data_IF_913147450719
#
_entry.id   IF_913147450719
#
_cell.length_a   1.000
_cell.length_b   1.000
_cell.length_c   1.000
_cell.angle_alpha   90.00
_cell.angle_beta   90.00
_cell.angle_gamma   90.00
#
_symmetry.space_group_name_H-M   'P 1'
#
loop_
_entity.id
_entity.type
_entity.pdbx_description
1 polymer ?
#
# COMPACT_ATOMS: atom_id res chain seq x y z
N UNK A 1 -36.43 56.59 11.86
CA UNK A 1 -35.10 57.43 12.00
C UNK A 1 -34.15 56.36 11.08
N UNK A 2 -34.18 56.90 10.15
CA UNK A 2 -33.41 56.56 8.65
C UNK A 2 -32.04 57.18 8.87
N UNK A 3 -30.49 55.82 8.16
CA UNK A 3 -29.44 56.68 8.14
C UNK A 3 -29.02 55.79 6.99
N UNK A 4 -28.46 56.36 5.54
CA UNK A 4 -28.16 55.76 4.25
C UNK A 4 -26.76 55.23 4.50
N UNK A 5 -26.16 54.41 4.40
CA UNK A 5 -24.61 54.66 3.86
C UNK A 5 -24.75 52.92 3.18
N UNK A 6 -24.80 52.24 1.78
CA UNK A 6 -24.19 52.85 0.43
C UNK A 6 -22.90 52.10 0.72
N UNK A 7 -22.68 50.60 0.15
CA UNK A 7 -21.20 50.08 -1.02
C UNK A 7 -20.24 50.54 -0.78
N UNK A 8 -19.88 48.91 -0.19
CA UNK A 8 -18.90 48.63 -1.18
C UNK A 8 -18.57 47.08 -1.23
N UNK A 9 -18.98 46.83 -2.78
CA UNK A 9 -18.72 45.51 -3.25
C UNK A 9 -16.81 45.39 -3.25
N UNK A 10 -16.38 44.35 -2.34
CA UNK A 10 -14.67 43.68 -2.64
C UNK A 10 -15.58 42.86 -3.33
N UNK A 11 -14.73 42.70 -4.52
CA UNK A 11 -14.89 41.78 -5.38
C UNK A 11 -13.35 40.91 -5.26
N UNK A 12 -13.24 40.43 -4.03
CA UNK A 12 -11.91 39.24 -3.81
C UNK A 12 -12.23 38.29 -5.05
N UNK A 13 -12.11 38.40 -6.41
CA UNK A 13 -12.02 36.85 -7.53
C UNK A 13 -11.11 36.22 -6.80
N UNK A 14 -11.79 35.22 -6.06
CA UNK A 14 -10.74 33.67 -5.94
C UNK A 14 -10.37 32.98 -6.90
N UNK A 15 -9.48 33.55 -7.54
CA UNK A 15 -8.21 32.86 -8.52
C UNK A 15 -8.69 31.49 -7.69
N UNK A 16 -9.76 30.45 -8.58
CA UNK A 16 -9.58 28.72 -8.91
C UNK A 16 -8.12 28.72 -9.27
N UNK A 17 -7.19 28.42 -8.93
CA UNK A 17 -5.76 27.49 -8.55
C UNK A 17 -6.43 26.21 -9.16
N UNK A 18 -6.83 25.83 -10.12
CA UNK A 18 -6.73 24.50 -10.82
C UNK A 18 -5.45 23.88 -10.29
N UNK A 19 -5.28 23.01 -9.10
CA UNK A 19 -3.96 22.69 -8.83
C UNK A 19 -4.29 21.45 -9.22
N UNK A 20 -3.96 20.62 -10.41
CA UNK A 20 -4.01 19.00 -10.58
C UNK A 20 -2.86 18.70 -9.54
N UNK A 21 -3.12 18.56 -7.92
CA UNK A 21 -2.61 17.25 -7.49
C UNK A 21 -3.79 16.42 -7.77
N UNK A 22 -3.47 15.42 -8.50
CA UNK A 22 -3.96 14.25 -8.19
C UNK A 22 -3.67 13.98 -6.96
N UNK A 23 -4.40 14.51 -5.72
CA UNK A 23 -5.14 13.96 -4.41
C UNK A 23 -6.03 12.39 -5.11
N UNK A 24 -4.83 11.64 -4.88
CA UNK A 24 -5.37 10.35 -4.98
C UNK A 24 -6.06 10.33 -3.68
N UNK A 25 -7.37 10.77 -3.45
CA UNK A 25 -8.00 9.94 -2.00
C UNK A 25 -7.38 9.22 -2.05
N UNK A 26 -7.08 8.73 -1.19
CA UNK A 26 -7.69 7.08 -0.47
C UNK A 26 -9.51 7.34 -0.43
N UNK A 27 -9.52 7.47 -1.35
CA UNK A 27 -10.86 7.00 -1.81
C UNK A 27 -10.81 5.63 -1.06
N UNK A 28 -11.75 5.05 0.29
CA UNK A 28 -11.43 3.54 1.00
C UNK A 28 -11.55 2.61 -0.19
N UNK A 29 -10.13 2.56 -0.23
CA UNK A 29 -10.22 1.61 -1.56
C UNK A 29 -10.95 -0.19 -0.79
N UNK A 30 -11.92 -0.27 -1.56
CA UNK A 30 -12.98 -1.56 -1.16
C UNK A 30 -12.36 -2.45 -0.98
N UNK A 31 -12.67 -3.12 0.52
CA UNK A 31 -10.83 -4.58 0.50
C UNK A 31 -11.86 -5.17 -0.05
N UNK A 32 -11.57 -5.45 -1.76
CA UNK A 32 -11.88 -6.29 -2.22
C UNK A 32 -10.86 -6.90 -2.42
N UNK A 33 -11.02 -8.71 -1.39
CA UNK A 33 -9.71 -9.34 -1.13
C UNK A 33 -10.59 -10.86 -2.21
N UNK A 34 -11.61 -10.34 -3.15
CA UNK A 34 -12.05 -11.44 -3.80
C UNK A 34 -10.83 -12.34 -4.70
N UNK A 35 -9.99 -11.69 -5.48
CA UNK A 35 -8.55 -12.30 -5.67
C UNK A 35 -7.51 -13.07 -4.93
N UNK A 36 -7.97 -12.96 -3.40
CA UNK A 36 -7.16 -13.71 -2.15
C UNK A 36 -8.18 -14.84 -1.76
N UNK A 37 -9.42 -15.03 -2.38
CA UNK A 37 -10.45 -15.93 -1.86
C UNK A 37 -10.52 -15.40 -0.52
N UNK A 38 -11.31 -14.24 -0.45
CA UNK A 38 -11.16 -13.14 0.68
C UNK A 38 -10.53 -13.00 2.09
N UNK A 39 -9.06 -13.55 1.82
CA UNK A 39 -7.84 -13.30 2.92
C UNK A 39 -7.56 -11.70 2.98
N UNK A 40 -7.51 -11.45 4.00
CA UNK A 40 -6.62 -10.06 4.10
C UNK A 40 -5.28 -10.29 3.72
N UNK A 41 -4.38 -9.53 2.97
CA UNK A 41 -2.97 -9.63 2.53
C UNK A 41 -2.28 -8.37 3.09
N UNK A 42 -1.13 -8.65 3.79
CA UNK A 42 -0.50 -7.80 4.79
C UNK A 42 1.14 -7.44 3.76
N UNK A 43 1.91 -6.59 3.75
CA UNK A 43 3.21 -6.29 3.57
C UNK A 43 3.79 -6.66 4.75
N UNK A 44 4.73 -7.82 4.81
CA UNK A 44 5.77 -8.42 6.07
C UNK A 44 6.75 -8.62 5.55
N UNK A 45 7.85 -8.17 6.19
CA UNK A 45 8.87 -8.24 6.12
C UNK A 45 9.98 -7.56 7.02
N UNK A 46 11.20 -6.94 7.46
CA UNK A 46 11.99 -6.84 8.11
C UNK A 46 11.30 -5.19 8.93
N UNK A 47 11.16 -4.35 8.31
CA UNK A 47 9.75 -3.40 8.81
C UNK A 47 8.79 -3.50 9.64
N UNK A 48 8.35 -4.85 9.87
CA UNK A 48 6.84 -5.40 10.56
C UNK A 48 7.35 -6.50 11.48
N UNK A 49 8.84 -6.83 12.07
CA UNK A 49 8.60 -7.91 12.55
C UNK A 49 8.61 -9.07 11.92
N UNK A 50 8.02 -9.13 10.14
CA UNK A 50 7.19 -10.02 9.63
C UNK A 50 6.14 -10.25 10.06
N UNK A 51 5.51 -9.24 10.98
CA UNK A 51 3.60 -9.39 11.23
C UNK A 51 2.97 -9.06 10.45
N UNK A 52 1.76 -9.27 10.78
CA UNK A 52 0.78 -8.72 9.49
C UNK A 52 -0.29 -7.73 10.52
N UNK A 53 0.39 -6.28 10.49
CA UNK A 53 -0.13 -5.08 11.44
C UNK A 53 -1.53 -4.53 10.51
N UNK A 54 -2.34 -3.85 10.64
CA UNK A 54 -2.86 -3.15 10.22
C UNK A 54 -2.26 -2.01 9.45
N UNK A 55 -1.72 -1.73 9.52
CA UNK A 55 -0.79 -0.44 9.13
C UNK A 55 -0.19 -1.14 7.97
N UNK A 56 0.05 -2.74 7.64
CA UNK A 56 0.67 -3.09 6.32
C UNK A 56 -0.43 -4.00 5.79
N UNK A 57 -1.82 -3.51 5.99
CA UNK A 57 -2.65 -4.35 5.42
C UNK A 57 -2.65 -3.62 3.84
N UNK A 58 -2.70 -4.44 2.87
CA UNK A 58 -2.67 -3.95 1.42
C UNK A 58 -4.36 -3.46 0.97
N UNK A 59 -4.35 -2.79 0.24
CA UNK A 59 -5.16 -1.89 -0.45
C UNK A 59 -5.44 -2.35 -2.37
N UNK A 60 -6.85 -2.53 -2.86
CA UNK A 60 -6.71 -2.92 -4.18
C UNK A 60 -6.87 -1.13 -4.59
N UNK A 61 -5.93 -0.87 -5.37
CA UNK A 61 -5.72 0.64 -5.97
C UNK A 61 -6.22 0.53 -7.31
N UNK A 62 -6.30 -0.52 -8.37
CA UNK A 62 -6.68 -0.42 -9.42
C UNK A 62 -7.10 -1.78 -9.91
N UNK A 63 -7.42 -2.49 -10.75
CA UNK A 63 -7.76 -4.11 -11.21
C UNK A 63 -6.38 -4.75 -11.44
N UNK A 64 -6.25 -5.64 -10.57
CA UNK A 64 -5.27 -6.63 -9.66
C UNK A 64 -4.21 -5.86 -9.49
N UNK A 65 -4.47 -4.66 -9.40
CA UNK A 65 -3.01 -3.46 -8.88
C UNK A 65 -3.75 -3.13 -7.09
N UNK A 66 -2.67 -3.63 -6.39
CA UNK A 66 -2.44 -3.50 -5.01
C UNK A 66 -1.52 -2.81 -4.80
N UNK A 67 -1.33 -2.25 -2.93
CA UNK A 67 -0.16 -1.53 -2.53
C UNK A 67 -0.09 -1.51 -1.35
N UNK A 68 0.42 -1.12 -0.41
CA UNK A 68 0.45 -1.53 0.93
C UNK A 68 1.89 0.39 1.13
N UNK A 69 1.65 0.26 2.40
CA UNK A 69 2.61 1.28 3.00
C UNK A 69 3.55 0.29 3.56
N UNK A 70 5.25 0.88 3.92
CA UNK A 70 5.58 0.68 4.58
C UNK A 70 6.96 1.36 5.27
N UNK A 71 7.30 1.53 6.28
CA UNK A 71 8.22 2.38 7.18
C UNK A 71 9.37 1.82 7.53
N UNK A 72 10.30 2.07 6.20
CA UNK A 72 11.67 2.00 6.27
C UNK A 72 12.32 2.76 7.00
N UNK A 73 13.30 1.69 7.92
CA UNK A 73 14.67 2.36 8.89
C UNK A 73 15.65 2.17 8.22
N UNK A 74 16.92 2.60 8.64
CA UNK A 74 17.90 2.92 7.92
C UNK A 74 19.05 1.32 8.37
N UNK A 75 18.58 1.15 9.48
CA UNK A 75 18.83 -0.27 10.72
C UNK A 75 18.45 -1.17 10.16
N UNK A 76 17.11 -1.37 9.23
CA UNK A 76 16.86 -2.66 8.92
C UNK A 76 17.58 -2.82 6.90
N UNK A 77 17.96 -2.13 6.84
CA UNK A 77 18.48 -2.46 5.32
C UNK A 77 19.82 -3.59 5.36
N UNK A 78 19.94 -4.51 3.97
CA UNK A 78 18.94 -4.44 3.12
C UNK A 78 17.59 -4.78 3.25
N UNK A 79 16.66 -4.54 2.73
CA UNK A 79 14.95 -4.52 3.23
C UNK A 79 14.60 -6.09 2.44
N UNK A 80 14.18 -6.88 3.28
CA UNK A 80 13.44 -8.14 3.34
C UNK A 80 11.71 -7.91 3.27
N UNK A 81 11.16 -8.69 1.96
CA UNK A 81 9.58 -8.25 1.99
C UNK A 81 8.77 -9.37 1.69
N UNK A 82 8.07 -9.48 1.95
CA UNK A 82 6.94 -10.32 1.24
C UNK A 82 5.72 -10.09 1.40
N UNK A 83 4.58 -10.25 0.34
CA UNK A 83 2.83 -9.94 0.47
C UNK A 83 2.21 -11.22 1.32
N UNK A 84 1.89 -11.58 2.24
CA UNK A 84 0.88 -12.79 2.50
C UNK A 84 -0.03 -12.26 3.65
N UNK A 85 -0.76 -13.36 3.70
CA UNK A 85 -2.10 -13.72 4.77
C UNK A 85 -1.40 -13.52 6.02
N UNK A 86 -2.21 -13.32 7.93
CA UNK A 86 -1.78 -13.87 8.48
C UNK A 86 -1.12 -15.07 8.68
N UNK A 87 -1.94 -15.83 8.33
CA UNK A 87 -1.59 -17.27 8.22
C UNK A 87 -0.77 -17.97 7.50
N UNK A 88 -0.16 -17.18 6.45
CA UNK A 88 1.28 -17.63 5.79
C UNK A 88 0.69 -18.72 4.65
N UNK A 89 -0.88 -18.95 4.25
CA UNK A 89 -1.73 -19.48 3.97
C UNK A 89 -1.26 -19.64 2.66
N UNK A 90 -1.24 -21.10 1.45
CA UNK A 90 -0.87 -21.53 0.37
C UNK A 90 -1.48 -20.35 -0.64
N UNK A 91 -1.22 -19.83 -1.95
CA UNK A 91 -1.79 -18.95 -2.53
C UNK A 91 -2.14 -17.91 -2.46
N UNK A 92 -1.63 -17.06 -0.94
CA UNK A 92 -1.28 -15.91 -0.54
C UNK A 92 0.03 -15.64 0.30
N UNK A 93 0.86 -16.29 -0.30
CA UNK A 93 2.38 -16.00 0.13
C UNK A 93 3.17 -15.63 -0.99
N UNK A 94 3.54 -14.41 -1.17
CA UNK A 94 3.97 -13.79 -2.47
C UNK A 94 5.47 -13.50 -2.24
N UNK A 95 6.23 -13.87 -3.09
CA UNK A 95 7.75 -13.12 -3.03
C UNK A 95 8.64 -13.66 -4.05
N UNK A 96 9.45 -13.47 -4.23
CA UNK A 96 10.54 -13.81 -4.77
C UNK A 96 10.85 -15.83 -5.32
N UNK A 97 10.53 -16.14 -6.95
CA UNK A 97 10.76 -17.45 -7.09
C UNK A 97 12.04 -17.66 -7.44
N UNK A 98 13.19 -18.38 -7.14
CA UNK A 98 13.89 -18.62 -7.26
C UNK A 98 14.12 -19.82 -8.72
N UNK A 99 15.13 -19.49 -9.81
CA UNK A 99 14.76 -20.26 -11.23
C UNK A 99 14.58 -21.89 -11.01
N UNK A 100 14.72 -22.62 -10.19
CA UNK A 100 14.30 -23.97 -9.86
C UNK A 100 12.98 -24.22 -10.36
N UNK A 101 12.59 -24.88 -11.02
CA UNK A 101 10.93 -25.58 -11.44
C UNK A 101 11.00 -26.75 -10.80
N UNK A 102 9.83 -26.64 -10.22
CA UNK A 102 9.02 -27.80 -9.85
C UNK A 102 7.97 -27.42 -8.24
N UNK A 103 6.71 -27.02 -8.08
CA UNK A 103 5.87 -26.91 -6.92
C UNK A 103 4.84 -27.17 -7.31
N UNK A 104 4.37 -29.08 -7.03
CA UNK A 104 3.39 -29.25 -6.99
C UNK A 104 3.07 -29.38 -5.17
N UNK A 105 3.31 -28.12 -4.58
CA UNK A 105 2.52 -28.16 -3.70
C UNK A 105 2.74 -26.37 -3.06
N UNK A 106 1.46 -26.20 -1.72
CA UNK A 106 1.79 -26.07 -0.97
C UNK A 106 2.62 -25.44 -0.17
N UNK A 107 3.40 -24.94 -0.20
CA UNK A 107 4.92 -25.03 0.13
C UNK A 107 4.89 -23.45 1.34
N UNK A 108 5.29 -24.13 2.88
CA UNK A 108 5.41 -22.91 4.23
C UNK A 108 6.16 -21.81 3.39
N UNK A 109 5.77 -21.00 4.65
CA UNK A 109 6.14 -19.32 4.57
C UNK A 109 7.71 -19.18 3.89
N UNK A 110 8.72 -20.30 4.92
CA UNK A 110 10.11 -20.44 4.84
C UNK A 110 10.92 -20.78 3.20
N UNK A 111 9.83 -21.27 2.52
CA UNK A 111 10.18 -21.77 0.90
C UNK A 111 9.72 -21.00 -0.23
N UNK A 112 9.39 -19.85 0.18
CA UNK A 112 9.13 -18.81 -0.94
C UNK A 112 10.21 -17.47 -0.37
N UNK A 113 11.44 -16.85 -1.29
CA UNK A 113 12.50 -16.68 -0.82
C UNK A 113 11.85 -14.84 -0.42
N UNK A 114 11.93 -14.28 0.74
CA UNK A 114 11.88 -12.59 0.19
C UNK A 114 12.07 -12.08 -0.59
N UNK A 115 11.56 -10.69 -1.39
CA UNK A 115 12.16 -9.77 -2.11
C UNK A 115 12.70 -9.09 -1.55
N UNK A 116 13.94 -8.70 -1.85
CA UNK A 116 15.27 -7.99 -1.01
C UNK A 116 15.24 -6.49 -1.83
N UNK A 117 15.52 -5.58 -1.04
CA UNK A 117 15.62 -4.08 -1.96
C UNK A 117 16.53 -3.55 -1.26
N UNK A 118 16.88 -2.28 -2.01
CA UNK A 118 17.80 -0.86 -1.58
C UNK A 118 17.21 0.15 -1.47
N UNK A 119 16.45 0.80 -0.35
CA UNK A 119 15.87 2.31 -0.48
C UNK A 119 16.48 2.76 0.71
N UNK A 120 16.67 4.20 0.31
CA UNK A 120 16.70 4.66 1.78
C UNK A 120 15.80 4.76 2.88
N UNK A 121 15.71 4.98 4.28
CA UNK A 121 14.79 5.12 5.02
C UNK A 121 13.68 6.32 4.62
N UNK A 122 12.53 6.01 4.98
CA UNK A 122 11.52 6.53 4.85
C UNK A 122 10.22 5.76 4.58
N UNK A 123 9.11 6.44 4.19
CA UNK A 123 7.93 5.68 3.43
C UNK A 123 7.73 5.47 2.01
N UNK A 124 7.41 4.30 1.74
CA UNK A 124 7.63 3.41 0.47
C UNK A 124 6.01 2.93 0.26
N UNK A 125 5.87 3.08 -0.92
CA UNK A 125 4.44 2.67 -1.60
C UNK A 125 4.89 1.64 -2.10
N UNK A 126 4.32 0.04 -1.65
CA UNK A 126 5.13 -1.27 -2.44
C UNK A 126 3.49 -1.18 -3.41
N UNK A 127 4.27 -1.75 -4.24
CA UNK A 127 2.98 -2.34 -5.23
C UNK A 127 2.93 -4.29 -5.85
N UNK A 128 1.86 -4.67 -5.48
CA UNK A 128 1.70 -6.05 -6.06
C UNK A 128 0.68 -5.81 -7.27
N UNK A 129 1.21 -6.75 -8.25
CA UNK A 129 0.05 -7.23 -9.61
C UNK A 129 -0.04 -8.63 -9.32
N UNK A 130 -1.67 -8.94 -9.37
CA UNK A 130 -2.15 -10.43 -9.36
C UNK A 130 -2.29 -10.72 -10.51
#
# INVERSE_FOLDING_TARGET
>A
MFKRTVTMMLAAGTLVLGGCASNGGAEQAAVDNSDFGGKSIYLRGEMNDWMATDESKVVKVADKLYMAKGTLKKEWAPYKFKFADSGWSCGTNFGYKSPSWLITSCRSANNIMPITIFLPAGTASFFYSA
#
